data_IF_687276325029
#
_entry.id   IF_687276325029
#
_cell.length_a   1.000
_cell.length_b   1.000
_cell.length_c   1.000
_cell.angle_alpha   90.00
_cell.angle_beta   90.00
_cell.angle_gamma   90.00
#
_symmetry.space_group_name_H-M   'P 1'
#
loop_
_entity.id
_entity.type
_entity.pdbx_description
1 polymer ?
#
# COMPACT_ATOMS: atom_id res chain seq x y z
N UNK A 1 -17.49 5.62 11.96
CA UNK A 1 -16.33 5.71 11.52
C UNK A 1 -16.23 5.30 9.87
N UNK A 2 -16.04 5.92 9.01
CA UNK A 2 -16.58 5.38 7.57
C UNK A 2 -15.24 4.88 6.76
N UNK A 3 -13.71 5.27 7.73
CA UNK A 3 -12.38 5.20 6.82
C UNK A 3 -12.01 3.39 7.91
N UNK A 4 -11.37 2.72 6.85
CA UNK A 4 -10.65 1.42 7.17
C UNK A 4 -9.19 1.79 6.43
N UNK A 5 -8.21 1.28 7.34
CA UNK A 5 -6.61 1.23 7.22
C UNK A 5 -6.40 -0.11 6.88
N UNK A 6 -5.99 -0.94 6.35
CA UNK A 6 -4.99 -2.54 6.69
C UNK A 6 -3.76 -2.23 5.97
N UNK A 7 -3.20 -2.61 7.66
CA UNK A 7 -1.84 -2.58 7.58
C UNK A 7 -1.27 -4.09 6.95
N UNK A 8 -0.47 -4.61 6.30
CA UNK A 8 -0.16 -6.00 6.09
C UNK A 8 1.61 -6.26 6.07
N UNK A 9 1.72 -7.07 6.29
CA UNK A 9 3.28 -7.72 6.88
C UNK A 9 3.24 -9.12 6.38
N UNK A 10 4.26 -9.56 5.47
CA UNK A 10 4.07 -10.47 4.71
C UNK A 10 4.82 -12.01 5.89
N UNK A 11 6.24 -10.99 6.40
CA UNK A 11 6.82 -12.33 7.55
C UNK A 11 7.45 -12.14 8.82
N UNK A 12 7.55 -11.81 9.71
CA UNK A 12 8.23 -11.57 10.24
C UNK A 12 9.19 -13.17 10.76
N UNK A 13 10.18 -13.32 10.66
CA UNK A 13 11.38 -14.48 11.07
C UNK A 13 11.81 -13.81 12.58
N UNK A 14 12.43 -15.31 12.88
CA UNK A 14 12.89 -14.77 13.88
C UNK A 14 14.54 -14.35 13.86
N UNK A 15 14.93 -14.61 13.25
CA UNK A 15 15.90 -13.52 12.72
C UNK A 15 16.37 -12.43 12.31
N UNK A 16 14.55 -12.37 12.19
CA UNK A 16 14.13 -10.63 11.59
C UNK A 16 13.62 -9.84 13.10
N UNK A 17 13.87 -10.13 14.53
CA UNK A 17 12.78 -9.89 15.25
C UNK A 17 12.94 -7.85 15.63
N UNK A 18 14.00 -7.47 14.89
CA UNK A 18 14.14 -5.86 15.12
C UNK A 18 12.80 -5.31 14.39
N UNK A 19 12.28 -6.26 13.20
CA UNK A 19 11.17 -5.59 11.94
C UNK A 19 9.91 -5.26 13.80
N UNK A 20 9.68 -6.62 14.75
CA UNK A 20 8.61 -5.67 15.65
C UNK A 20 8.89 -4.52 15.53
N UNK A 21 10.24 -3.95 16.20
CA UNK A 21 10.42 -2.44 16.75
C UNK A 21 9.61 -1.64 15.52
N UNK A 22 9.98 -2.05 14.78
CA UNK A 22 9.73 -1.09 13.08
C UNK A 22 8.05 -0.79 13.09
N UNK A 23 7.76 -2.19 13.19
CA UNK A 23 6.04 -2.36 13.28
C UNK A 23 5.59 -1.89 14.42
N UNK A 24 5.24 -1.74 15.32
CA UNK A 24 5.50 -1.22 16.69
C UNK A 24 5.13 0.48 16.24
N UNK A 25 6.37 1.05 15.79
CA UNK A 25 6.42 2.68 15.48
C UNK A 25 5.62 2.77 14.03
N UNK A 26 5.48 1.87 13.36
CA UNK A 26 4.51 2.24 12.28
C UNK A 26 3.18 2.35 12.53
N UNK A 27 2.40 1.55 13.32
CA UNK A 27 1.18 1.32 13.61
C UNK A 27 0.85 2.44 14.53
N UNK A 28 1.79 2.56 15.61
CA UNK A 28 1.68 4.23 16.44
C UNK A 28 1.51 5.53 15.63
N UNK A 29 2.45 5.32 14.61
CA UNK A 29 2.78 6.67 13.37
C UNK A 29 1.18 6.74 12.58
N UNK A 30 0.56 5.50 12.10
CA UNK A 30 -0.46 5.27 11.60
C UNK A 30 -1.80 5.81 12.23
N UNK A 31 -1.89 5.14 13.36
CA UNK A 31 -2.76 5.36 14.33
C UNK A 31 -2.97 7.55 14.77
N UNK A 32 -1.59 7.48 14.87
CA UNK A 32 -1.53 9.37 15.23
C UNK A 32 -1.69 10.17 14.18
N UNK A 33 -1.56 9.62 12.63
CA UNK A 33 -2.19 10.93 11.76
C UNK A 33 -3.51 10.33 11.00
N UNK A 34 -3.95 9.01 11.79
CA UNK A 34 -5.30 8.35 11.10
C UNK A 34 -6.25 8.27 12.58
N UNK A 35 -6.58 9.46 13.72
CA UNK A 35 -7.05 9.05 14.79
C UNK A 35 -8.27 8.65 14.80
N UNK A 36 -9.13 8.70 14.04
CA UNK A 36 -10.49 8.29 13.48
C UNK A 36 -10.62 7.27 12.30
N UNK A 37 -9.69 6.60 12.18
CA UNK A 37 -9.84 5.36 11.43
C UNK A 37 -10.12 3.94 12.22
N UNK A 38 -10.54 3.13 11.97
CA UNK A 38 -10.46 1.69 11.73
C UNK A 38 -8.82 1.22 11.49
N UNK A 39 -8.22 0.38 11.92
CA UNK A 39 -6.47 -0.33 11.77
C UNK A 39 -6.70 -1.29 11.78
N UNK A 40 -6.58 -2.34 11.33
CA UNK A 40 -6.47 -3.52 10.77
C UNK A 40 -5.35 -4.05 10.35
N UNK A 41 -4.17 -4.54 11.15
CA UNK A 41 -2.93 -5.13 10.98
C UNK A 41 -3.27 -6.58 10.77
N UNK A 42 -2.83 -7.17 9.80
CA UNK A 42 -2.73 -8.17 9.17
C UNK A 42 -1.22 -9.00 8.88
N UNK A 43 -0.50 -9.97 9.72
CA UNK A 43 0.73 -10.58 9.32
C UNK A 43 0.69 -12.07 9.83
N UNK A 44 2.07 -12.35 9.73
CA UNK A 44 2.82 -13.79 10.18
C UNK A 44 3.85 -13.80 10.98
N UNK A 45 4.19 -15.16 11.33
CA UNK A 45 5.60 -15.11 12.29
C UNK A 45 5.79 -14.68 13.14
N UNK A 46 6.18 -13.98 13.66
CA UNK A 46 6.94 -13.28 14.93
C UNK A 46 5.62 -12.39 15.51
N UNK A 47 4.87 -12.79 16.73
CA UNK A 47 3.75 -11.47 16.98
C UNK A 47 4.36 -10.16 17.58
N UNK A 48 3.85 -9.54 16.72
CA UNK A 48 4.29 -7.67 17.69
C UNK A 48 3.41 -7.56 18.69
N UNK A 49 3.65 -6.53 19.79
CA UNK A 49 3.08 -6.24 20.62
C UNK A 49 2.42 -4.38 20.40
N UNK A 50 1.11 -4.44 19.19
CA UNK A 50 0.80 -3.39 18.87
C UNK A 50 -0.76 -3.27 19.67
N UNK A 51 -0.82 -1.88 20.33
CA UNK A 51 -2.17 -1.63 21.23
C UNK A 51 -2.78 0.02 19.63
N UNK A 52 -1.94 -0.12 19.18
CA UNK A 52 -2.88 1.08 18.74
C UNK A 52 -3.80 0.65 17.02
N UNK A 53 -3.61 -0.76 16.73
CA UNK A 53 -4.73 -1.28 15.91
C UNK A 53 -5.96 -2.05 16.46
N UNK A 54 -6.88 -1.49 16.18
CA UNK A 54 -8.53 -1.88 16.45
C UNK A 54 -8.52 -3.31 16.31
N UNK A 55 -8.06 -4.04 15.23
CA UNK A 55 -7.77 -5.51 14.94
C UNK A 55 -6.59 -5.66 14.82
N UNK A 56 -6.20 -7.23 15.21
CA UNK A 56 -5.09 -7.64 14.67
C UNK A 56 -4.97 -9.13 14.53
N UNK A 57 -5.17 -9.37 13.17
CA UNK A 57 -5.12 -10.88 12.77
C UNK A 57 -3.66 -11.23 12.36
N UNK A 58 -2.98 -12.43 13.27
CA UNK A 58 -1.47 -12.35 13.04
C UNK A 58 -1.56 -14.66 13.07
N UNK A 59 -0.62 -14.73 12.27
CA UNK A 59 -0.73 -16.27 11.90
C UNK A 59 0.81 -16.70 12.61
N UNK A 60 1.01 -17.59 13.59
CA UNK A 60 2.24 -17.70 14.39
C UNK A 60 2.55 -18.53 13.20
N UNK A 61 2.64 -19.75 12.60
CA UNK A 61 2.89 -20.62 11.80
C UNK A 61 2.88 -20.26 9.74
N UNK A 62 3.58 -20.38 9.03
CA UNK A 62 3.11 -20.20 7.61
C UNK A 62 3.88 -21.86 7.05
N UNK A 63 3.10 -22.23 5.90
CA UNK A 63 3.95 -23.26 5.42
C UNK A 63 4.75 -22.48 4.34
N UNK A 64 6.04 -22.23 4.47
CA UNK A 64 7.33 -21.96 3.70
C UNK A 64 6.62 -22.09 1.80
N UNK A 65 6.03 -23.41 1.55
CA UNK A 65 5.25 -23.49 0.13
C UNK A 65 4.55 -22.21 -0.10
N UNK A 66 3.89 -21.78 0.89
CA UNK A 66 2.87 -20.74 0.59
C UNK A 66 3.21 -19.27 0.73
N UNK A 67 4.51 -18.83 0.43
CA UNK A 67 5.06 -17.67 0.54
C UNK A 67 4.66 -16.28 0.13
N UNK A 68 4.33 -17.18 -1.35
CA UNK A 68 3.25 -16.18 -2.71
C UNK A 68 2.15 -16.00 -2.57
N UNK A 69 1.64 -16.71 -1.78
CA UNK A 69 0.16 -16.87 -1.53
C UNK A 69 -0.20 -16.50 0.21
N UNK A 70 0.62 -16.28 0.74
CA UNK A 70 0.66 -16.04 2.23
C UNK A 70 -0.03 -14.57 2.19
N UNK A 71 0.83 -13.85 1.60
CA UNK A 71 0.05 -12.23 1.88
C UNK A 71 -0.79 -11.85 0.99
N UNK A 72 -1.46 -12.48 -0.61
CA UNK A 72 -2.70 -12.28 -0.68
C UNK A 72 -3.81 -12.54 0.62
N UNK A 73 -3.54 -14.23 0.73
CA UNK A 73 -4.16 -14.66 1.51
C UNK A 73 -4.41 -13.87 3.17
N UNK A 74 -3.77 -13.83 3.63
CA UNK A 74 -3.90 -12.00 4.41
C UNK A 74 -4.73 -10.54 4.76
N UNK A 75 -4.07 -10.42 3.20
CA UNK A 75 -4.87 -9.39 2.65
C UNK A 75 -6.23 -9.51 2.35
N UNK A 76 -6.88 -10.85 1.81
CA UNK A 76 -8.41 -11.52 1.60
C UNK A 76 -9.45 -11.54 3.04
N UNK A 77 -8.50 -12.12 4.08
CA UNK A 77 -8.80 -11.96 5.67
C UNK A 77 -8.94 -10.61 5.95
N UNK A 78 -8.09 -9.71 5.97
CA UNK A 78 -7.98 -8.22 6.77
C UNK A 78 -9.47 -8.12 6.05
N UNK A 79 -9.86 -7.93 4.42
CA UNK A 79 -10.96 -7.31 3.68
C UNK A 79 -12.34 -8.30 4.28
N UNK A 80 -12.32 -9.35 4.29
CA UNK A 80 -13.48 -9.76 4.92
C UNK A 80 -13.95 -9.50 6.06
N UNK A 81 -12.71 -8.79 7.10
CA UNK A 81 -12.92 -8.10 8.64
C UNK A 81 -13.25 -7.35 8.34
N UNK A 82 -12.65 -5.93 7.27
CA UNK A 82 -13.59 -4.98 7.36
C UNK A 82 -15.01 -4.65 5.94
N UNK A 83 -15.39 -5.85 5.61
CA UNK A 83 -16.64 -6.25 4.92
C UNK A 83 -17.32 -6.40 5.93
N UNK A 84 -17.02 -7.51 6.95
CA UNK A 84 -18.06 -7.93 8.26
C UNK A 84 -18.77 -6.97 9.24
N UNK A 85 -17.64 -5.55 8.97
CA UNK A 85 -18.00 -4.42 9.99
C UNK A 85 -18.47 -3.14 9.62
N UNK A 86 -18.95 -3.32 7.86
CA UNK A 86 -19.81 -2.36 7.21
C UNK A 86 -18.53 -1.65 6.50
N UNK A 87 -17.60 -1.71 6.43
CA UNK A 87 -16.62 -0.78 5.44
C UNK A 87 -16.60 -1.18 4.10
N UNK A 88 -17.39 0.12 3.30
CA UNK A 88 -17.52 0.08 1.89
C UNK A 88 -16.35 0.04 0.79
N UNK A 89 -14.69 1.44 1.55
CA UNK A 89 -13.71 2.02 1.23
C UNK A 89 -12.70 1.54 2.09
N UNK A 90 -11.30 1.06 1.82
CA UNK A 90 -10.32 0.68 2.25
C UNK A 90 -9.08 1.39 1.75
N UNK A 91 -7.94 1.64 2.66
CA UNK A 91 -6.42 2.07 2.21
C UNK A 91 -6.23 0.59 2.68
N UNK A 92 -5.51 0.08 1.82
CA UNK A 92 -4.49 -0.97 1.82
C UNK A 92 -2.83 -0.42 1.79
N UNK A 93 -2.27 -0.48 2.95
CA UNK A 93 -0.63 -0.05 2.63
C UNK A 93 0.01 -1.79 3.19
N UNK A 94 1.26 -1.71 2.97
CA UNK A 94 2.39 -2.43 3.80
C UNK A 94 2.50 -1.79 5.12
N UNK A 95 2.89 -2.81 6.21
CA UNK A 95 3.25 -2.20 7.76
C UNK A 95 4.72 -1.50 8.32
N UNK A 96 5.26 -2.08 6.69
CA UNK A 96 6.79 -1.67 6.72
C UNK A 96 7.00 -0.36 6.36
N UNK A 97 5.67 0.87 6.09
CA UNK A 97 5.40 2.11 5.45
C UNK A 97 4.70 2.66 6.18
N UNK A 98 4.97 4.08 6.17
CA UNK A 98 4.02 5.34 6.93
C UNK A 98 3.77 6.33 5.88
N UNK A 99 3.23 7.49 6.04
CA UNK A 99 2.68 8.52 4.96
C UNK A 99 2.54 9.91 6.13
N UNK A 100 3.62 10.67 5.86
CA UNK A 100 3.75 11.43 6.73
C UNK A 100 2.55 12.56 6.09
N UNK A 101 1.59 12.16 6.00
CA UNK A 101 -0.07 12.63 6.10
C UNK A 101 -0.93 12.18 6.71
N UNK A 102 -1.56 13.37 7.63
CA UNK A 102 -2.84 13.45 8.55
C UNK A 102 -3.84 12.48 7.11
N UNK A 103 -5.19 12.40 7.92
CA UNK A 103 -6.24 11.63 7.50
C UNK A 103 -5.96 11.05 5.83
N UNK A 104 -5.14 10.07 6.00
CA UNK A 104 -4.69 9.61 4.58
C UNK A 104 -6.11 9.22 4.05
N UNK A 105 -7.14 8.53 4.65
CA UNK A 105 -8.21 8.24 3.64
C UNK A 105 -9.30 9.17 3.53
N UNK A 106 -9.50 10.19 3.77
CA UNK A 106 -10.05 11.16 3.37
C UNK A 106 -8.94 12.21 2.07
N UNK A 107 -7.50 12.53 2.36
CA UNK A 107 -6.66 12.74 1.52
C UNK A 107 -6.64 11.90 0.16
N UNK A 108 -6.87 10.50 0.05
CA UNK A 108 -6.94 9.19 -0.78
C UNK A 108 -8.55 9.53 -1.70
N UNK A 109 -9.26 9.55 -0.63
CA UNK A 109 -11.31 9.82 -1.36
C UNK A 109 -10.83 11.04 -2.10
N UNK A 110 -10.45 12.05 -1.75
CA UNK A 110 -10.24 13.31 -2.94
C UNK A 110 -9.47 12.93 -4.19
N UNK A 111 -8.61 12.35 -4.10
CA UNK A 111 -8.37 11.81 -5.43
C UNK A 111 -8.40 10.62 -6.31
N UNK A 112 -9.17 10.10 -5.43
CA UNK A 112 -9.94 8.62 -6.11
C UNK A 112 -11.01 8.94 -7.22
N UNK A 113 -11.35 10.07 -6.91
CA UNK A 113 -12.51 10.79 -8.12
C UNK A 113 -13.37 9.91 -8.00
N UNK A 114 -14.02 9.55 -9.73
CA UNK A 114 -14.68 8.62 -10.16
C UNK A 114 -14.28 6.79 -10.17
N UNK A 115 -13.14 6.42 -9.93
CA UNK A 115 -12.22 5.38 -10.77
C UNK A 115 -12.89 4.44 -8.94
N UNK A 116 -12.72 3.21 -9.25
CA UNK A 116 -12.79 1.78 -8.64
C UNK A 116 -11.18 2.24 -7.15
N UNK A 117 -10.23 2.53 -7.81
CA UNK A 117 -9.24 2.00 -6.97
C UNK A 117 -7.88 3.28 -7.21
N UNK A 118 -7.58 3.80 -6.36
CA UNK A 118 -6.37 4.96 -6.09
C UNK A 118 -5.29 3.90 -6.45
N UNK A 119 -4.23 3.98 -6.96
CA UNK A 119 -2.96 3.03 -7.07
C UNK A 119 -1.40 4.20 -7.22
N UNK A 120 -0.41 3.49 -6.70
CA UNK A 120 0.93 4.23 -6.47
C UNK A 120 1.64 3.82 -8.19
N UNK A 121 2.90 4.57 -8.45
CA UNK A 121 4.12 4.29 -9.91
C UNK A 121 4.39 2.83 -9.95
N UNK A 122 4.40 1.83 -9.19
CA UNK A 122 3.87 0.90 -9.15
C UNK A 122 3.64 0.38 -10.56
N UNK A 123 2.20 1.12 -10.28
CA UNK A 123 1.50 0.12 -11.59
C UNK A 123 2.09 1.30 -12.64
N UNK A 124 1.78 0.29 -13.99
CA UNK A 124 2.40 0.58 -15.23
C UNK A 124 1.33 0.69 -16.27
N UNK A 125 1.62 1.73 -17.25
CA UNK A 125 0.25 1.00 -18.74
C UNK A 125 0.92 0.79 -19.79
N UNK A 126 2.28 0.13 -19.70
CA UNK A 126 2.46 -0.55 -20.70
C UNK A 126 2.34 -2.37 -20.97
N UNK A 127 2.81 -2.63 -19.47
CA UNK A 127 2.96 -4.20 -19.07
C UNK A 127 1.20 -3.96 -17.93
N UNK A 128 1.00 -5.95 -17.91
CA UNK A 128 -0.47 -5.91 -16.92
C UNK A 128 0.68 -6.10 -15.44
N UNK A 129 1.14 -4.65 -14.86
CA UNK A 129 1.09 -4.69 -13.38
C UNK A 129 0.89 -3.34 -12.84
N UNK A 130 0.04 -3.75 -11.35
CA UNK A 130 0.06 -3.19 -10.04
C UNK A 130 0.28 -3.21 -8.93
N UNK A 131 1.06 -1.51 -8.69
CA UNK A 131 1.81 -2.18 -7.57
C UNK A 131 0.84 -1.93 -6.30
N UNK A 132 1.30 -3.20 -5.23
CA UNK A 132 0.74 -3.42 -4.03
C UNK A 132 1.03 -2.49 -2.58
N UNK A 133 2.24 -1.62 -2.51
CA UNK A 133 2.81 -0.83 -1.44
C UNK A 133 1.29 0.07 -0.90
N UNK A 134 0.59 0.67 -2.11
CA UNK A 134 -0.14 1.37 -1.49
C UNK A 134 -1.59 1.38 -2.49
N UNK A 135 -2.64 1.47 -1.96
CA UNK A 135 -4.04 1.29 -2.85
C UNK A 135 -5.16 1.83 -1.80
N UNK A 136 -6.16 2.47 -2.51
CA UNK A 136 -7.43 2.96 -2.06
C UNK A 136 -8.73 2.82 -2.94
N UNK A 137 -9.71 2.51 -1.99
CA UNK A 137 -10.97 2.21 -2.62
C UNK A 137 -12.22 1.88 -2.57
N UNK A 138 -13.17 1.32 -3.65
CA UNK A 138 -14.38 0.50 -3.13
C UNK A 138 -13.73 -1.32 -3.00
N UNK A 139 -13.83 -1.30 -1.93
CA UNK A 139 -13.55 -2.22 -0.88
C UNK A 139 -13.80 -3.89 -1.61
N UNK A 140 -15.21 -4.21 -2.42
CA UNK A 140 -15.94 -5.45 -2.64
C UNK A 140 -14.73 -5.33 -4.21
N UNK A 141 -14.53 -4.05 -5.00
CA UNK A 141 -13.85 -4.09 -6.36
C UNK A 141 -12.08 -4.69 -5.93
N UNK A 142 -11.69 -4.01 -4.94
CA UNK A 142 -10.33 -4.37 -4.57
C UNK A 142 -9.95 -5.55 -4.15
N UNK A 143 -11.22 -6.59 -3.46
CA UNK A 143 -11.34 -7.75 -2.71
C UNK A 143 -11.50 -8.86 -4.07
N UNK A 144 -12.12 -8.24 -5.11
CA UNK A 144 -11.87 -9.05 -6.19
C UNK A 144 -10.64 -9.12 -7.27
N UNK A 145 -10.12 -8.07 -6.92
CA UNK A 145 -8.67 -8.22 -7.87
C UNK A 145 -7.16 -8.87 -6.71
N UNK A 146 -7.46 -9.03 -5.65
CA UNK A 146 -6.89 -10.00 -4.40
C UNK A 146 -7.74 -11.17 -4.30
N UNK A 147 -8.20 -11.84 -5.48
CA UNK A 147 -8.72 -12.72 -5.16
C UNK A 147 -7.93 -14.32 -5.24
N UNK A 148 -7.63 -14.83 -4.27
CA UNK A 148 -6.72 -16.03 -4.14
C UNK A 148 -7.11 -16.89 -4.89
N UNK A 149 -8.36 -17.58 -5.41
CA UNK A 149 -8.59 -18.77 -6.55
C UNK A 149 -8.09 -18.42 -7.39
N UNK A 150 -7.66 -17.15 -8.04
CA UNK A 150 -7.31 -16.76 -9.01
C UNK A 150 -5.78 -16.02 -9.43
N UNK A 151 -5.68 -16.94 -7.94
CA UNK A 151 -3.61 -16.35 -7.50
C UNK A 151 -2.66 -17.05 -8.40
N UNK A 152 -1.83 -16.49 -9.23
CA UNK A 152 -0.99 -17.02 -9.75
C UNK A 152 0.47 -17.50 -8.84
N UNK A 153 0.79 -18.63 -8.09
CA UNK A 153 1.92 -18.29 -7.12
C UNK A 153 3.43 -18.23 -7.96
N UNK A 154 3.60 -19.00 -8.93
CA UNK A 154 4.46 -18.56 -9.89
C UNK A 154 4.80 -17.38 -10.47
N UNK A 155 4.00 -16.25 -10.09
CA UNK A 155 4.35 -14.96 -10.61
C UNK A 155 4.47 -13.69 -9.37
N UNK A 156 5.03 -12.48 -9.46
CA UNK A 156 5.40 -11.72 -8.45
C UNK A 156 4.00 -11.16 -7.79
N UNK A 157 3.33 -10.81 -6.71
CA UNK A 157 2.28 -10.28 -6.15
C UNK A 157 1.02 -9.43 -7.38
N UNK A 158 2.10 -8.23 -7.81
CA UNK A 158 2.00 -7.17 -8.50
C UNK A 158 1.88 -7.35 -10.40
N UNK A 159 2.08 -8.69 -10.55
CA UNK A 159 1.60 -9.59 -11.77
C UNK A 159 0.38 -10.51 -11.37
N UNK A 160 0.12 -11.13 -10.72
CA UNK A 160 -1.06 -12.00 -10.38
C UNK A 160 -2.16 -10.31 -9.89
N UNK A 161 -1.89 -9.54 -9.39
CA UNK A 161 -2.85 -8.42 -8.89
C UNK A 161 -3.65 -7.35 -10.36
N UNK A 162 -2.82 -7.07 -11.00
CA UNK A 162 -3.07 -6.90 -12.44
C UNK A 162 -3.69 -8.24 -12.91
N UNK A 163 -3.41 -9.60 -13.47
CA UNK A 163 -4.22 -10.30 -14.01
C UNK A 163 -5.90 -10.47 -13.57
N UNK A 164 -5.49 -10.47 -12.35
CA UNK A 164 -7.00 -10.22 -11.68
C UNK A 164 -8.05 -9.06 -11.85
N UNK A 165 -6.90 -8.04 -12.14
CA UNK A 165 -7.87 -6.40 -12.54
C UNK A 165 -8.79 -6.85 -13.41
N UNK A 166 -7.88 -7.53 -14.87
CA UNK A 166 -8.25 -7.25 -15.86
C UNK A 166 -9.67 -8.37 -16.00
N UNK A 167 -9.34 -9.49 -15.27
CA UNK A 167 -10.88 -10.42 -14.80
C UNK A 167 -11.92 -10.14 -14.54
N UNK A 168 -11.35 -8.90 -13.47
CA UNK A 168 -12.79 -7.85 -12.69
C UNK A 168 -13.15 -6.85 -13.52
N UNK A 169 -12.17 -6.31 -14.79
CA UNK A 169 -13.07 -5.04 -15.46
C UNK A 169 -13.90 -5.36 -16.71
N UNK A 170 -12.97 -6.46 -17.08
CA UNK A 170 -13.27 -7.70 -18.64
C UNK A 170 -13.36 -6.30 -19.58
N UNK A 171 -12.46 -5.77 -19.77
CA UNK A 171 -11.34 -5.13 -20.43
C UNK A 171 -10.24 -5.60 -21.01
N UNK A 172 -10.74 -5.57 -22.46
CA UNK A 172 -9.20 -6.51 -23.46
C UNK A 172 -8.08 -5.39 -23.59
N UNK A 173 -8.33 -4.30 -23.31
CA UNK A 173 -6.94 -3.62 -23.61
C UNK A 173 -6.88 -2.85 -21.76
N UNK A 174 -5.16 -3.54 -21.67
CA UNK A 174 -4.69 -3.22 -20.56
C UNK A 174 -4.48 -1.59 -19.77
N UNK A 175 -4.11 -0.60 -20.98
CA UNK A 175 -4.04 0.81 -20.70
C UNK A 175 -5.42 1.57 -20.58
N UNK A 176 -6.54 0.97 -21.27
CA UNK A 176 -7.77 1.61 -21.36
C UNK A 176 -8.31 0.98 -19.74
N UNK A 177 -8.13 -0.48 -19.65
CA UNK A 177 -8.76 -1.03 -18.24
C UNK A 177 -8.07 -0.53 -17.20
N UNK A 178 -6.82 0.48 -17.52
CA UNK A 178 -6.55 1.17 -16.27
C UNK A 178 -6.85 2.86 -15.98
N UNK A 179 -6.92 3.37 -17.26
CA UNK A 179 -7.09 4.63 -17.54
C UNK A 179 -9.07 4.86 -17.12
N UNK A 180 -9.64 3.73 -17.22
CA UNK A 180 -11.12 3.93 -16.92
C UNK A 180 -11.23 3.30 -15.53
N UNK A 181 -10.47 2.51 -15.03
CA UNK A 181 -10.93 2.16 -13.48
C UNK A 181 -9.70 2.59 -12.27
N UNK A 182 -8.61 3.25 -12.86
CA UNK A 182 -7.80 3.54 -12.11
C UNK A 182 -7.97 4.99 -11.69
N UNK A 183 -7.20 5.82 -10.68
CA UNK A 183 -6.68 7.11 -10.05
C UNK A 183 -5.29 7.04 -9.91
N UNK A 184 -4.75 7.68 -10.20
CA UNK A 184 -2.79 7.28 -9.99
C UNK A 184 -2.30 8.67 -8.61
N UNK A 185 -1.89 8.68 -7.95
CA UNK A 185 -0.93 9.10 -7.17
C UNK A 185 0.22 8.98 -7.33
N UNK A 186 1.62 9.94 -7.46
CA UNK A 186 2.61 10.23 -6.79
C UNK A 186 2.99 9.72 -5.19
N UNK A 187 3.90 8.73 -4.91
CA UNK A 187 4.42 8.25 -3.72
C UNK A 187 5.10 9.36 -2.60
N UNK A 188 5.48 10.42 -3.78
CA UNK A 188 5.72 12.21 -3.46
C UNK A 188 4.62 12.77 -2.40
N UNK A 189 3.74 12.72 -3.37
CA UNK A 189 2.48 13.49 -2.72
C UNK A 189 1.79 12.72 -1.76
N UNK A 190 2.03 11.63 -1.50
CA UNK A 190 1.31 11.36 -0.26
C UNK A 190 3.05 10.40 0.86
N UNK A 191 3.55 11.71 0.63
CA UNK A 191 4.86 11.57 1.90
C UNK A 191 5.51 9.96 2.07
N UNK A 192 5.33 9.21 0.93
CA UNK A 192 5.34 7.92 1.55
C UNK A 192 6.94 7.41 1.82
N UNK A 193 7.45 6.94 2.97
CA UNK A 193 8.63 6.56 3.33
C UNK A 193 8.54 4.70 3.61
N UNK A 194 9.60 4.09 3.65
CA UNK A 194 9.79 2.67 4.00
C UNK A 194 10.44 2.55 4.84
N UNK A 195 10.12 2.51 6.00
CA UNK A 195 10.28 2.03 7.19
C UNK A 195 12.27 1.17 7.18
N UNK A 196 12.11 0.06 6.46
CA UNK A 196 12.38 -1.15 6.31
C UNK A 196 13.59 -1.15 5.84
N UNK A 197 14.16 -0.30 4.95
CA UNK A 197 15.39 0.43 4.32
C UNK A 197 15.75 1.40 5.30
N UNK A 198 15.61 2.07 5.61
CA UNK A 198 15.41 3.48 6.54
C UNK A 198 15.51 3.51 8.32
N UNK A 199 15.40 2.24 8.38
CA UNK A 199 14.96 1.83 9.77
C UNK A 199 16.17 2.80 11.11
N UNK A 200 17.34 2.82 10.42
CA UNK A 200 18.47 3.56 11.88
C UNK A 200 18.11 4.97 11.64
N UNK A 201 18.10 4.86 10.28
CA UNK A 201 17.93 7.14 10.20
C UNK A 201 16.45 7.16 11.18
N UNK A 202 15.24 6.23 10.36
CA UNK A 202 14.10 7.18 11.52
C UNK A 202 14.15 6.75 12.81
N UNK A 203 14.75 5.61 13.08
CA UNK A 203 14.65 5.00 14.77
C UNK A 203 15.47 6.22 15.14
N UNK A 204 16.73 7.37 14.82
CA UNK A 204 17.12 8.11 15.64
C UNK A 204 16.60 9.68 15.22
N UNK A 205 15.05 9.71 14.62
CA UNK A 205 14.71 10.86 14.47
C UNK A 205 12.91 10.38 14.96
N UNK A 206 12.94 9.55 15.06
CA UNK A 206 11.49 8.85 15.86
C UNK A 206 10.27 10.15 16.10
N UNK A 207 10.38 11.03 16.94
CA UNK A 207 9.60 12.14 17.42
C UNK A 207 9.37 13.11 16.08
N UNK A 208 10.58 13.91 15.59
CA UNK A 208 10.12 14.06 14.18
C UNK A 208 9.72 13.31 13.14
N UNK A 209 9.58 11.83 12.53
CA UNK A 209 9.05 11.39 11.88
C UNK A 209 7.47 11.32 12.68
N UNK A 210 6.98 10.74 13.93
CA UNK A 210 6.00 10.99 14.73
C UNK A 210 4.91 12.12 14.69
N UNK A 211 5.52 13.68 14.29
CA UNK A 211 5.12 14.76 14.24
C UNK A 211 4.87 15.16 12.92
N UNK A 212 5.41 14.43 11.77
CA UNK A 212 5.22 14.62 10.25
C UNK A 212 6.56 15.71 9.89
N UNK A 213 7.62 15.72 10.61
CA UNK A 213 8.61 17.48 10.92
C UNK A 213 9.56 16.62 10.08
N UNK A 214 9.69 15.81 9.46
CA UNK A 214 11.15 14.91 9.00
C UNK A 214 11.04 16.20 7.64
N UNK A 215 12.45 16.67 8.23
CA UNK A 215 13.22 17.59 6.80
C UNK A 215 13.69 16.13 5.79
N UNK A 216 13.57 16.48 4.80
CA UNK A 216 14.36 15.55 3.85
C UNK A 216 13.65 14.23 3.48
N UNK A 217 12.64 14.09 4.07
CA UNK A 217 12.01 12.80 4.14
C UNK A 217 12.15 12.17 2.63
N UNK A 218 12.04 12.66 1.52
CA UNK A 218 12.26 12.25 0.06
C UNK A 218 13.81 11.36 0.02
N UNK A 219 14.94 11.51 1.20
CA UNK A 219 15.75 10.17 1.12
C UNK A 219 14.99 9.15 1.77
N UNK A 220 14.22 9.19 2.51
CA UNK A 220 14.00 7.76 2.66
C UNK A 220 13.28 7.23 2.28
N UNK A 221 12.52 7.15 0.75
CA UNK A 221 11.71 6.98 -0.07
C UNK A 221 12.19 5.26 -0.33
N UNK A 222 12.11 4.57 -0.98
CA UNK A 222 11.90 3.05 -1.06
C UNK A 222 13.40 2.92 -2.14
N UNK A 223 14.31 3.11 -1.42
CA UNK A 223 15.57 3.15 -2.47
C UNK A 223 16.23 4.20 -2.57
N UNK A 224 16.75 4.88 -1.39
CA UNK A 224 17.15 6.40 -1.53
C UNK A 224 17.89 6.43 -2.17
N UNK A 225 18.80 5.60 -3.52
CA UNK A 225 19.67 5.96 -4.28
C UNK A 225 18.40 5.11 -5.40
N UNK A 226 17.71 5.14 -5.98
CA UNK A 226 17.25 5.15 -7.37
C UNK A 226 16.40 5.99 -7.43
N UNK A 227 16.69 6.32 -8.87
CA UNK A 227 15.85 7.43 -9.62
C UNK A 227 14.48 7.09 -9.83
N UNK A 228 13.40 8.00 -9.15
CA UNK A 228 11.98 7.41 -8.90
C UNK A 228 11.34 8.02 -10.16
N UNK A 229 10.71 7.40 -10.61
CA UNK A 229 9.91 7.44 -12.04
C UNK A 229 8.86 8.34 -11.89
N UNK A 230 8.39 9.18 -13.36
CA UNK A 230 7.51 9.78 -13.44
C UNK A 230 6.90 9.25 -14.65
N UNK A 231 5.53 9.34 -14.99
CA UNK A 231 5.17 8.82 -16.34
C UNK A 231 5.53 9.94 -17.27
N UNK A 232 5.95 9.79 -18.37
CA UNK A 232 5.89 10.26 -19.94
C UNK A 232 4.31 10.60 -20.33
N UNK A 233 4.23 11.48 -20.95
CA UNK A 233 3.00 11.56 -22.01
C UNK A 233 2.21 10.54 -23.00
N UNK A 234 3.18 9.29 -22.97
CA UNK A 234 2.73 7.92 -23.34
C UNK A 234 2.67 6.93 -22.02
N UNK A 235 2.57 7.29 -20.50
CA UNK A 235 2.76 6.53 -20.00
C UNK A 235 3.86 5.88 -19.36
N UNK A 236 4.71 6.13 -20.39
CA UNK A 236 6.40 5.71 -19.81
C UNK A 236 6.45 5.95 -18.63
N UNK A 237 6.98 4.84 -18.16
CA UNK A 237 8.04 5.18 -16.57
C UNK A 237 9.35 5.97 -17.09
N UNK A 238 9.52 7.16 -16.41
CA UNK A 238 10.87 7.76 -17.04
C UNK A 238 11.57 7.84 -15.80
N UNK A 239 12.88 7.51 -15.65
CA UNK A 239 13.93 7.73 -14.73
C UNK A 239 14.02 9.44 -14.13
N UNK A 240 13.46 10.15 -13.68
CA UNK A 240 13.40 10.99 -13.23
C UNK A 240 13.63 11.90 -11.89
N UNK A 241 14.62 12.74 -11.65
CA UNK A 241 14.32 13.34 -10.26
C UNK A 241 12.99 13.62 -10.14
N UNK A 242 12.23 13.58 -8.72
CA UNK A 242 10.69 13.60 -8.59
C UNK A 242 10.71 14.95 -8.54
N UNK A 243 9.53 15.45 -8.81
CA UNK A 243 9.21 16.82 -8.93
C UNK A 243 8.33 16.91 -7.72
N UNK A 244 8.40 17.26 -6.44
CA UNK A 244 7.72 17.60 -5.26
C UNK A 244 6.53 18.08 -5.61
N UNK A 245 5.50 17.88 -4.85
CA UNK A 245 4.12 18.31 -4.90
C UNK A 245 3.30 18.32 -6.29
N UNK A 246 3.63 17.38 -7.18
CA UNK A 246 3.02 17.43 -8.31
C UNK A 246 2.48 16.20 -8.21
N UNK A 247 0.81 16.24 -7.85
CA UNK A 247 -0.24 14.77 -8.12
C UNK A 247 -0.40 14.67 -9.95
N UNK A 248 -0.09 13.22 -10.29
CA UNK A 248 -0.45 12.79 -11.11
C UNK A 248 -1.51 12.37 -11.30
N UNK A 249 -2.26 12.99 -12.34
CA UNK A 249 -3.50 12.94 -13.15
C UNK A 249 -3.53 12.33 -14.52
N UNK A 250 -4.68 11.67 -15.05
CA UNK A 250 -4.83 11.25 -16.02
C UNK A 250 -4.41 12.36 -17.03
N UNK A 251 -4.57 13.45 -16.60
CA UNK A 251 -4.50 14.58 -17.71
C UNK A 251 -2.99 14.86 -17.70
N UNK A 252 -2.07 14.20 -17.39
CA UNK A 252 -0.69 14.26 -16.81
C UNK A 252 0.05 13.56 -17.72
N UNK A 253 -1.31 12.14 -18.35
CA UNK A 253 -0.79 11.52 -18.86
C UNK A 253 -0.82 11.56 -20.82
N UNK A 254 -1.65 12.17 -20.70
CA UNK A 254 -1.92 12.93 -22.62
C UNK A 254 -0.96 14.26 -22.97
#
# INVERSE_FOLDING_TARGET
MNNCIILTHAFIREDEAHKLELLEFATKHWRYNNPNSYIILAGHGLRPKVTECDYVHWEEKINEKDINVGHPRLCNKAYNIAAARGFTKILKSRSDSIHLIKNMCEYADKLLQDKNMLVTQQTTLHRPQIGDLFLYGDLNFIKKCWNIDTWYPTKTGVTSLANNFINVVQENNWRDACINNLSFVDIYNIKWICLQKNWKEINANKEKVLNNNLDNWYNHLWGSKQKWHTWDKDGTFIFSKPKLGKITTEKDWK
#
